data_IF_867436402162
#
_entry.id   IF_867436402162
#
_cell.length_a   1.000
_cell.length_b   1.000
_cell.length_c   1.000
_cell.angle_alpha   90.00
_cell.angle_beta   90.00
_cell.angle_gamma   90.00
#
_symmetry.space_group_name_H-M   'P 1'
#
loop_
_entity.id
_entity.type
_entity.pdbx_description
1 polymer ?
#
# COMPACT_ATOMS: atom_id res chain seq x y z
N UNK A 1 11.86 -4.22 33.50
CA UNK A 1 11.01 -4.26 32.22
C UNK A 1 12.23 -4.13 31.11
N UNK A 2 12.23 -5.20 29.99
CA UNK A 2 12.82 -5.15 29.01
C UNK A 2 11.92 -4.12 28.04
N UNK A 3 12.98 -2.70 27.25
CA UNK A 3 12.16 -1.80 26.61
C UNK A 3 12.10 -2.42 25.04
N UNK A 4 11.15 -2.00 24.24
CA UNK A 4 11.29 -1.60 22.74
C UNK A 4 11.58 -0.63 22.35
N UNK A 5 12.75 -1.17 21.43
CA UNK A 5 12.86 0.27 20.23
C UNK A 5 11.91 0.15 19.01
N UNK A 6 11.79 1.69 18.20
CA UNK A 6 11.23 1.73 17.05
C UNK A 6 13.30 2.13 16.61
N UNK A 7 13.31 1.00 16.02
CA UNK A 7 14.67 1.29 14.83
C UNK A 7 14.44 1.71 13.58
N UNK A 8 13.43 1.73 12.92
CA UNK A 8 13.10 2.20 11.40
C UNK A 8 11.14 2.37 11.27
N UNK A 9 11.25 3.71 10.29
CA UNK A 9 9.80 3.72 9.72
C UNK A 9 9.41 4.04 8.39
N UNK A 10 8.23 3.98 8.19
CA UNK A 10 7.99 3.99 6.75
C UNK A 10 6.90 4.61 6.78
N UNK A 11 6.54 5.41 5.91
CA UNK A 11 5.38 6.64 5.55
C UNK A 11 5.00 6.78 4.24
N UNK A 12 3.52 6.67 3.79
CA UNK A 12 3.07 6.83 2.35
C UNK A 12 1.91 7.50 2.60
N UNK A 13 1.75 8.90 2.24
CA UNK A 13 0.48 9.50 2.85
C UNK A 13 -0.18 10.55 1.54
N UNK A 14 -1.06 11.27 1.56
CA UNK A 14 -1.47 12.43 0.92
C UNK A 14 -0.48 13.50 1.00
N UNK A 15 0.17 13.77 1.58
CA UNK A 15 1.46 14.82 1.90
C UNK A 15 2.79 14.62 1.80
N UNK A 16 3.31 13.07 1.51
CA UNK A 16 4.57 12.56 0.57
C UNK A 16 4.41 10.99 0.93
N UNK A 17 5.21 10.52 0.39
CA UNK A 17 6.05 9.04 0.13
C UNK A 17 7.25 8.85 0.64
N UNK A 18 7.98 9.28 1.82
CA UNK A 18 8.60 9.40 2.62
C UNK A 18 8.26 9.71 3.89
N UNK A 19 8.95 8.96 4.90
CA UNK A 19 9.00 9.94 6.43
C UNK A 19 9.45 11.37 6.40
N UNK A 20 10.72 11.57 5.20
CA UNK A 20 11.06 12.68 5.37
C UNK A 20 10.49 14.06 4.30
N UNK A 21 9.60 14.15 3.50
CA UNK A 21 8.40 14.17 2.72
C UNK A 21 7.61 14.88 3.40
N UNK A 22 7.01 13.73 4.53
CA UNK A 22 5.95 13.93 5.30
C UNK A 22 6.21 14.74 6.52
N UNK A 23 7.53 14.66 6.93
CA UNK A 23 7.65 15.74 8.06
C UNK A 23 8.28 16.56 7.39
N UNK A 24 8.91 17.28 6.47
CA UNK A 24 8.80 18.38 5.54
C UNK A 24 7.33 19.08 5.56
N UNK A 25 5.87 18.32 4.81
CA UNK A 25 4.84 18.67 4.53
C UNK A 25 4.21 19.25 6.04
N UNK A 26 4.81 19.04 7.29
CA UNK A 26 3.70 18.85 8.31
C UNK A 26 4.26 20.57 9.08
N UNK A 27 5.77 20.41 8.92
CA UNK A 27 6.40 21.73 9.10
C UNK A 27 6.15 22.78 8.04
N UNK A 28 5.73 22.72 6.76
CA UNK A 28 5.48 23.64 5.93
C UNK A 28 4.03 23.64 6.11
N UNK A 29 3.00 22.98 6.81
CA UNK A 29 1.42 23.21 6.90
C UNK A 29 1.18 22.81 5.89
N UNK A 30 1.59 21.88 4.76
CA UNK A 30 1.22 21.48 3.32
C UNK A 30 -0.65 20.92 3.84
N UNK A 31 -1.12 21.07 2.87
CA UNK A 31 -2.72 19.95 2.83
C UNK A 31 -2.46 18.83 1.84
N UNK A 32 -2.68 17.77 2.22
CA UNK A 32 -2.46 17.25 1.56
C UNK A 32 -4.27 16.24 1.08
N UNK A 33 -5.01 17.50 0.92
CA UNK A 33 -6.71 17.16 0.66
C UNK A 33 -6.58 18.37 -0.91
N UNK A 34 -7.36 17.14 -1.65
CA UNK A 34 -7.22 17.83 -3.46
C UNK A 34 -8.44 17.35 -4.21
N UNK A 35 -8.29 17.27 -5.25
CA UNK A 35 -9.45 16.65 -6.02
C UNK A 35 -8.74 15.04 -6.05
N UNK A 36 -9.99 14.53 -6.30
CA UNK A 36 -9.66 12.92 -6.79
C UNK A 36 -8.92 12.85 -8.35
N UNK A 37 -8.21 12.42 -8.06
CA UNK A 37 -7.09 12.30 -9.81
C UNK A 37 -6.80 10.50 -10.24
N UNK A 38 -6.89 9.63 -8.64
CA UNK A 38 -6.08 8.73 -9.56
C UNK A 38 -7.68 7.31 -9.36
N UNK A 39 -8.69 7.70 -8.91
CA UNK A 39 -10.29 7.51 -8.92
C UNK A 39 -11.17 7.62 -10.25
N UNK A 40 -11.68 7.04 -11.12
CA UNK A 40 -12.79 7.83 -12.20
C UNK A 40 -13.86 7.54 -11.17
N UNK A 41 -14.21 8.95 -10.85
CA UNK A 41 -15.57 8.96 -10.28
C UNK A 41 -16.52 10.29 -10.82
N UNK A 42 -17.53 9.90 -10.77
CA UNK A 42 -18.78 11.51 -11.32
C UNK A 42 -18.70 12.62 -9.91
N UNK A 43 -17.97 12.42 -8.83
CA UNK A 43 -17.69 13.40 -7.88
C UNK A 43 -16.42 13.87 -7.56
N UNK A 44 -15.86 14.00 -8.40
CA UNK A 44 -14.04 14.35 -8.44
C UNK A 44 -14.27 15.61 -8.17
N UNK A 45 -14.65 16.65 -8.46
CA UNK A 45 -15.17 17.94 -8.60
C UNK A 45 -15.71 18.62 -7.40
N UNK A 46 -16.54 17.58 -6.52
CA UNK A 46 -17.37 18.33 -5.32
C UNK A 46 -16.79 17.54 -4.21
N UNK A 47 -16.10 16.42 -4.29
CA UNK A 47 -15.29 15.97 -3.10
C UNK A 47 -13.82 15.90 -3.01
N UNK A 48 -13.18 16.25 -2.04
CA UNK A 48 -11.78 16.05 -1.86
C UNK A 48 -11.30 15.15 -0.53
N UNK A 49 -10.36 15.08 -1.35
CA UNK A 49 -9.88 13.17 -0.23
C UNK A 49 -8.03 13.53 -0.15
N UNK A 50 -7.79 13.29 0.86
CA UNK A 50 -6.20 12.77 0.99
C UNK A 50 -5.92 11.78 0.03
N UNK A 51 -5.68 11.94 -1.06
CA UNK A 51 -5.33 11.02 -2.28
C UNK A 51 -3.65 10.34 -2.08
N UNK A 52 -3.22 9.64 -2.13
CA UNK A 52 -2.06 8.95 -2.25
C UNK A 52 -1.61 9.19 -3.70
N UNK A 53 -0.97 10.23 -4.04
CA UNK A 53 -0.84 10.57 -5.82
C UNK A 53 0.11 9.69 -6.64
N UNK A 54 0.98 8.40 -6.06
CA UNK A 54 1.62 8.01 -7.17
C UNK A 54 0.30 6.76 -7.52
N UNK A 55 0.51 6.66 -8.55
CA UNK A 55 -0.64 6.13 -9.32
C UNK A 55 -0.50 4.28 -9.58
N UNK A 56 -1.43 3.10 -9.88
CA UNK A 56 -0.87 2.32 -9.39
C UNK A 56 0.42 1.58 -10.24
N UNK A 57 0.42 1.95 -11.64
CA UNK A 57 1.83 1.96 -12.50
C UNK A 57 2.97 2.19 -11.52
N UNK A 58 2.87 3.25 -11.05
CA UNK A 58 4.27 3.88 -10.21
C UNK A 58 4.70 2.59 -9.25
N UNK A 59 3.74 2.35 -8.39
CA UNK A 59 3.45 1.11 -7.10
C UNK A 59 4.04 -0.07 -7.57
N UNK A 60 3.51 -0.55 -9.15
CA UNK A 60 3.92 -1.81 -9.67
C UNK A 60 5.48 -2.06 -10.00
N UNK A 61 5.87 -0.51 -10.83
CA UNK A 61 7.44 -0.08 -11.24
C UNK A 61 8.44 -0.45 -9.70
N UNK A 62 7.85 0.48 -8.94
CA UNK A 62 8.72 0.50 -7.49
C UNK A 62 8.71 -0.35 -6.61
N UNK A 63 7.91 -1.19 -6.48
CA UNK A 63 7.99 -2.43 -6.42
C UNK A 63 8.50 -3.81 -6.58
N UNK A 64 8.99 -3.80 -8.30
CA UNK A 64 9.57 -4.62 -9.25
C UNK A 64 8.64 -5.63 -9.43
N UNK A 65 7.07 -5.65 -10.00
CA UNK A 65 5.95 -6.14 -9.99
C UNK A 65 5.90 -6.77 -11.33
N UNK A 66 5.31 -7.99 -11.50
CA UNK A 66 4.89 -7.77 -13.05
C UNK A 66 3.75 -7.28 -13.29
N UNK A 67 3.18 -6.91 -14.77
CA UNK A 67 1.99 -6.49 -14.84
C UNK A 67 1.14 -7.19 -14.53
N UNK A 68 1.06 -8.33 -14.67
CA UNK A 68 -0.13 -9.45 -14.32
C UNK A 68 -0.08 -9.57 -13.14
N UNK A 69 0.70 -9.06 -11.83
CA UNK A 69 0.13 -8.62 -11.01
C UNK A 69 -1.47 -9.06 -9.70
N UNK A 70 -1.67 -9.40 -8.67
CA UNK A 70 -2.56 -9.57 -8.29
C UNK A 70 -3.01 -8.81 -6.88
N UNK A 71 -2.20 -7.77 -6.68
CA UNK A 71 -1.89 -6.73 -5.81
C UNK A 71 -3.12 -5.79 -5.66
N UNK A 72 -3.47 -5.77 -4.73
CA UNK A 72 -4.38 -4.76 -4.69
C UNK A 72 -4.00 -3.30 -4.10
N UNK A 73 -4.38 -2.03 -4.34
CA UNK A 73 -3.53 -0.80 -4.07
C UNK A 73 -3.40 -0.66 -2.47
N UNK A 74 -3.74 -1.03 -2.02
CA UNK A 74 -3.86 -1.19 -0.54
C UNK A 74 -2.24 -2.04 -0.09
N UNK A 75 -2.50 -3.47 -0.64
CA UNK A 75 -1.53 -4.21 -0.22
C UNK A 75 -0.08 -3.13 -1.01
N UNK A 76 0.05 -3.27 -2.05
CA UNK A 76 1.26 -2.29 -2.61
C UNK A 76 1.44 -1.10 -1.91
N UNK A 77 0.44 -0.02 -1.34
CA UNK A 77 0.92 1.19 -0.57
C UNK A 77 1.60 0.66 1.12
N UNK A 78 1.21 -0.82 1.47
CA UNK A 78 1.82 -1.33 3.01
C UNK A 78 3.24 -1.66 2.69
N UNK A 79 3.30 -2.79 1.29
CA UNK A 79 4.69 -3.20 0.96
C UNK A 79 5.30 -2.00 0.98
N UNK A 80 5.33 -1.06 0.26
CA UNK A 80 6.12 -0.12 0.16
C UNK A 80 6.38 0.94 1.68
N UNK A 81 5.67 0.44 2.44
CA UNK A 81 5.82 1.46 3.77
C UNK A 81 6.49 0.55 4.81
N UNK A 82 6.41 -0.41 4.75
CA UNK A 82 7.27 -1.91 5.37
C UNK A 82 8.46 -1.86 4.49
N UNK A 83 9.05 -2.31 3.70
CA UNK A 83 10.36 -2.06 2.48
C UNK A 83 10.96 -0.62 3.05
N UNK A 84 10.58 0.74 3.17
CA UNK A 84 10.71 2.01 3.76
C UNK A 84 11.60 1.79 5.33
N UNK A 85 10.64 0.83 5.94
CA UNK A 85 10.49 0.78 7.41
C UNK A 85 11.82 -0.34 7.43
N UNK A 86 12.12 -0.95 6.88
CA UNK A 86 13.51 -2.17 6.84
C UNK A 86 14.51 -1.60 6.04
N UNK A 87 14.12 -1.18 5.17
CA UNK A 87 15.77 0.06 4.64
C UNK A 87 15.69 1.36 5.59
N UNK A 88 15.24 2.09 6.25
CA UNK A 88 15.23 3.05 7.16
C UNK A 88 15.66 2.72 8.46
N UNK A 89 15.47 0.86 8.98
CA UNK A 89 16.01 0.14 10.14
C UNK A 89 17.09 -0.18 9.61
N UNK A 90 18.13 -0.27 8.67
CA UNK A 90 19.73 -0.54 7.93
C UNK A 90 19.31 -2.14 8.23
N UNK A 91 18.01 -2.63 8.19
CA UNK A 91 18.24 -4.12 8.50
C UNK A 91 18.48 -5.03 7.03
N UNK A 92 19.54 -5.73 6.76
CA UNK A 92 20.46 -6.43 5.43
C UNK A 92 19.71 -7.54 5.11
N UNK A 93 18.96 -8.54 6.07
CA UNK A 93 18.41 -9.71 5.72
C UNK A 93 17.48 -9.61 6.69
N UNK A 94 15.89 -10.02 6.49
CA UNK A 94 14.90 -10.36 7.81
C UNK A 94 15.30 -11.55 8.33
N UNK A 95 16.06 -12.66 7.64
CA UNK A 95 16.65 -14.05 8.10
C UNK A 95 17.62 -13.81 9.10
N UNK A 96 18.21 -12.79 9.50
CA UNK A 96 18.95 -13.19 10.14
C UNK A 96 18.92 -13.15 11.52
N UNK A 97 17.21 -12.76 12.17
CA UNK A 97 16.49 -12.68 13.26
C UNK A 97 14.76 -13.14 13.43
N UNK A 98 14.63 -13.61 14.04
CA UNK A 98 13.39 -13.95 14.15
C UNK A 98 12.38 -12.70 14.54
N UNK A 99 12.47 -12.49 12.48
CA UNK A 99 10.90 -11.36 12.43
C UNK A 99 9.72 -12.09 11.87
N UNK A 100 9.09 -11.22 12.35
CA UNK A 100 7.05 -10.93 12.37
C UNK A 100 6.74 -9.94 11.91
N UNK A 101 5.88 -10.29 10.73
CA UNK A 101 5.07 -9.12 9.80
C UNK A 101 3.68 -9.04 10.50
N UNK A 102 3.15 -7.54 11.48
CA UNK A 102 1.83 -8.03 11.99
C UNK A 102 1.04 -6.54 10.82
N UNK A 103 0.48 -6.88 10.13
CA UNK A 103 -0.50 -5.77 9.27
C UNK A 103 -2.02 -5.80 9.28
N UNK A 104 -2.63 -4.78 9.58
CA UNK A 104 -3.80 -4.34 10.04
C UNK A 104 -4.28 -3.21 8.49
N UNK A 105 -5.70 -3.40 8.53
CA UNK A 105 -6.44 -2.79 7.24
C UNK A 105 -7.71 -2.61 7.59
N UNK A 106 -8.52 -1.67 7.81
CA UNK A 106 -9.71 -1.66 7.92
C UNK A 106 -10.91 -2.29 6.74
N UNK A 107 -10.91 -1.72 5.33
CA UNK A 107 -10.78 -2.12 4.06
C UNK A 107 -10.20 -2.32 3.15
N UNK A 108 -8.85 -3.44 2.95
CA UNK A 108 -8.60 -3.39 2.30
C UNK A 108 -8.57 -3.96 1.32
N UNK A 109 -8.51 -3.73 -0.48
CA UNK A 109 -8.63 -4.75 -1.59
C UNK A 109 -9.98 -4.86 -2.16
N UNK A 110 -10.40 -3.55 -1.60
CA UNK A 110 -12.07 -3.26 -2.89
C UNK A 110 -11.65 -3.26 -4.50
N UNK A 111 -10.48 -2.07 -4.41
CA UNK A 111 -10.46 -2.05 -5.46
C UNK A 111 -10.18 -3.54 -6.64
N UNK A 112 -9.72 -4.55 -5.85
CA UNK A 112 -9.75 -5.77 -6.30
C UNK A 112 -11.39 -6.12 -6.74
N UNK A 113 -11.75 -6.49 -5.63
CA UNK A 113 -13.08 -6.80 -5.37
C UNK A 113 -14.15 -5.93 -6.80
N UNK A 114 -14.17 -4.70 -6.46
CA UNK A 114 -15.17 -4.11 -7.84
C UNK A 114 -14.71 -4.42 -9.23
N UNK A 115 -12.73 -4.42 -9.52
CA UNK A 115 -12.77 -4.63 -11.32
C UNK A 115 -13.25 -6.28 -11.72
N UNK A 116 -13.19 -7.26 -10.26
CA UNK A 116 -13.67 -8.71 -10.93
C UNK A 116 -14.41 -9.12 -10.12
N UNK A 117 -15.82 -7.82 -9.69
CA UNK A 117 -17.19 -8.08 -9.23
C UNK A 117 -18.04 -8.95 -10.01
N UNK A 118 -17.86 -8.45 -11.71
CA UNK A 118 -18.70 -8.95 -12.78
C UNK A 118 -18.19 -10.24 -13.08
N UNK A 119 -17.26 -10.20 -13.44
CA UNK A 119 -16.34 -11.49 -13.79
C UNK A 119 -16.38 -12.85 -12.65
N UNK A 120 -16.69 -12.36 -12.09
CA UNK A 120 -16.62 -13.03 -10.53
C UNK A 120 -18.03 -14.15 -11.10
N UNK A 121 -19.54 -13.35 -11.22
CA UNK A 121 -20.66 -13.52 -11.15
C UNK A 121 -20.67 -14.51 -12.66
N UNK A 122 -19.82 -13.98 -13.62
CA UNK A 122 -20.44 -14.27 -15.39
C UNK A 122 -19.58 -15.43 -15.54
N UNK A 123 -18.14 -15.52 -15.12
CA UNK A 123 -17.76 -16.26 -16.06
C UNK A 123 -16.88 -16.47 -14.22
N UNK A 124 -16.75 -17.29 -13.33
CA UNK A 124 -16.05 -17.58 -12.14
C UNK A 124 -14.80 -18.34 -12.54
N UNK A 125 -14.70 -18.84 -13.52
CA UNK A 125 -13.33 -20.09 -14.26
C UNK A 125 -12.53 -19.11 -14.43
N UNK A 126 -12.47 -17.82 -14.97
CA UNK A 126 -11.87 -17.08 -15.59
C UNK A 126 -10.77 -16.03 -14.31
N UNK A 127 -11.64 -15.95 -13.34
CA UNK A 127 -11.04 -15.10 -11.40
C UNK A 127 -10.61 -15.86 -11.44
N UNK A 128 -8.75 -15.92 -11.54
CA UNK A 128 -7.93 -16.38 -11.24
C UNK A 128 -7.82 -15.97 -9.34
N UNK A 129 -8.64 -15.57 -8.77
CA UNK A 129 -8.51 -14.42 -7.19
C UNK A 129 -9.64 -13.70 -7.02
N UNK A 130 -10.29 -14.21 -5.93
CA UNK A 130 -11.30 -13.12 -5.11
C UNK A 130 -9.93 -12.62 -4.03
N UNK A 131 -9.60 -10.87 -4.03
CA UNK A 131 -8.90 -10.96 -2.47
C UNK A 131 -10.06 -11.34 -1.36
N UNK A 132 -9.49 -12.27 -0.66
CA UNK A 132 -10.45 -11.79 1.15
C UNK A 132 -9.41 -10.60 1.71
N UNK A 133 -10.52 -9.60 2.56
CA UNK A 133 -10.21 -8.73 3.07
C UNK A 133 -8.80 -8.41 3.86
N UNK A 134 -8.75 -9.84 4.43
CA UNK A 134 -7.86 -9.91 5.63
C UNK A 134 -6.37 -10.35 5.45
N UNK A 135 -5.88 -11.05 3.87
CA UNK A 135 -5.03 -11.34 3.75
C UNK A 135 -3.82 -10.72 2.83
N UNK A 136 -4.71 -10.05 2.20
CA UNK A 136 -4.01 -9.35 1.27
C UNK A 136 -3.12 -8.62 1.32
N UNK A 137 -2.50 -8.12 2.27
CA UNK A 137 -1.01 -7.29 2.72
C UNK A 137 -0.08 -8.09 3.33
N UNK A 138 -0.57 -9.59 3.89
CA UNK A 138 0.55 -10.28 3.99
C UNK A 138 1.17 -10.83 3.20
N UNK A 139 -0.01 -11.40 2.79
CA UNK A 139 0.86 -12.32 1.72
C UNK A 139 1.63 -11.79 0.41
N UNK A 140 1.05 -10.81 0.19
CA UNK A 140 1.84 -9.62 -1.03
C UNK A 140 3.15 -9.39 -0.36
N UNK A 141 3.59 -9.15 0.87
CA UNK A 141 4.47 -8.94 1.68
C UNK A 141 5.99 -9.79 1.53
N UNK A 142 5.03 -11.15 1.45
CA UNK A 142 6.35 -12.45 1.19
C UNK A 142 6.10 -12.44 -0.27
N UNK A 143 5.38 -12.38 -1.06
CA UNK A 143 5.71 -12.37 -2.83
C UNK A 143 6.79 -11.23 -2.95
N UNK A 144 6.65 -9.92 -2.16
CA UNK A 144 7.67 -8.83 -2.70
C UNK A 144 8.98 -9.11 -1.98
N UNK A 145 8.91 -10.52 -1.65
CA UNK A 145 10.69 -10.56 -1.02
C UNK A 145 10.81 -9.63 -0.01
N UNK A 146 9.92 -9.23 1.00
CA UNK A 146 10.21 -7.86 2.16
C UNK A 146 10.46 -9.50 2.97
#
# INVERSE_FOLDING_TARGET
MKGVAITGMGIISSIGNSVEENYISLIENKIGISRITNISTVHADVIKVGEIKKTNEELVKELNLTEDNNFSRTAMIGTLAAKQAVENAGITSINEFRTGLISATSVGGMDMTERHYYDYFTHPELVKYITCHDGGTADTANDAGL
#
